data_IF_937670238303
#
_entry.id   IF_937670238303
#
_cell.length_a   1.000
_cell.length_b   1.000
_cell.length_c   1.000
_cell.angle_alpha   90.00
_cell.angle_beta   90.00
_cell.angle_gamma   90.00
#
_symmetry.space_group_name_H-M   'P 1'
#
loop_
_entity.id
_entity.type
_entity.pdbx_description
1 polymer ?
#
# COMPACT_ATOMS: atom_id res chain seq x y z
N UNK A 1 1.17 0.96 3.13
CA UNK A 1 0.41 0.98 1.67
C UNK A 1 0.93 0.60 0.17
N UNK A 2 0.13 -0.46 0.06
CA UNK A 2 0.53 -1.22 -1.72
C UNK A 2 -0.30 -0.74 -3.06
N UNK A 3 0.24 -0.58 -3.76
CA UNK A 3 -0.29 -0.85 -4.67
C UNK A 3 -2.05 -2.16 -5.50
N UNK A 4 -2.90 -1.70 -5.39
CA UNK A 4 -3.93 -1.88 -5.55
C UNK A 4 -4.72 -2.55 -7.18
N UNK A 5 -4.47 -1.67 -7.73
CA UNK A 5 -4.29 -1.58 -9.53
C UNK A 5 -4.09 -0.46 -10.06
N UNK A 6 -3.71 -0.34 -11.29
CA UNK A 6 -3.89 0.12 -12.69
C UNK A 6 -4.80 0.18 -12.74
N UNK A 7 -6.13 0.96 -13.57
CA UNK A 7 -7.34 1.23 -13.81
C UNK A 7 -6.87 1.75 -15.87
N UNK A 8 -7.36 1.05 -16.27
CA UNK A 8 -6.89 1.80 -18.41
C UNK A 8 -8.57 1.57 -18.45
N UNK A 9 -9.22 2.70 -19.18
CA UNK A 9 -10.26 3.34 -20.62
C UNK A 9 -9.41 2.62 -21.75
N UNK A 10 -10.45 1.31 -22.00
CA UNK A 10 -10.27 0.93 -23.25
C UNK A 10 -11.48 0.97 -24.23
N UNK A 11 -11.00 1.56 -25.73
CA UNK A 11 -12.65 1.62 -26.30
C UNK A 11 -12.57 -0.35 -27.28
N UNK A 12 -11.67 -1.24 -26.86
CA UNK A 12 -12.07 -2.56 -27.28
C UNK A 12 -11.77 -3.63 -26.25
N UNK A 13 -12.16 -3.66 -24.72
CA UNK A 13 -11.85 -4.50 -23.88
C UNK A 13 -11.46 -5.89 -24.21
N UNK A 14 -12.16 -6.55 -25.27
CA UNK A 14 -11.63 -7.68 -25.94
C UNK A 14 -10.15 -8.11 -26.42
N UNK A 15 -10.01 -6.92 -27.42
CA UNK A 15 -8.46 -6.88 -27.93
C UNK A 15 -7.52 -6.40 -26.76
N UNK A 16 -7.93 -5.49 -26.27
CA UNK A 16 -6.77 -5.28 -24.71
C UNK A 16 -6.66 -6.14 -23.93
N UNK A 17 -7.81 -6.84 -23.38
CA UNK A 17 -7.53 -7.92 -22.71
C UNK A 17 -6.41 -9.27 -23.60
N UNK A 18 -7.04 -9.57 -24.42
CA UNK A 18 -6.37 -10.35 -25.83
C UNK A 18 -4.73 -10.19 -25.49
N UNK A 19 -4.44 -8.51 -25.90
CA UNK A 19 -2.83 -8.23 -25.76
C UNK A 19 -2.26 -8.42 -24.60
N UNK A 20 -3.04 -7.89 -23.12
CA UNK A 20 -2.23 -7.98 -22.40
C UNK A 20 -2.34 -9.34 -21.50
N UNK A 21 -3.37 -10.07 -21.98
CA UNK A 21 -3.50 -11.85 -21.65
C UNK A 21 -2.38 -12.71 -22.43
N UNK A 22 -2.75 -12.67 -23.86
CA UNK A 22 -1.97 -13.74 -24.70
C UNK A 22 -0.75 -12.82 -25.22
N UNK A 23 -0.45 -11.51 -25.33
CA UNK A 23 0.68 -11.23 -25.91
C UNK A 23 1.90 -10.98 -24.87
N UNK A 24 1.29 -10.26 -23.42
CA UNK A 24 1.92 -9.95 -22.45
C UNK A 24 2.38 -10.64 -21.42
N UNK A 25 1.45 -11.76 -21.22
CA UNK A 25 1.25 -12.67 -20.50
C UNK A 25 0.61 -12.45 -19.10
N UNK A 26 0.10 -11.79 -18.57
CA UNK A 26 -0.74 -11.37 -17.77
C UNK A 26 -1.73 -12.19 -17.63
N UNK A 27 -2.39 -12.88 -16.23
CA UNK A 27 -3.06 -13.46 -16.16
C UNK A 27 -4.18 -13.24 -15.51
N UNK A 28 -5.63 -13.25 -16.83
CA UNK A 28 -7.09 -12.99 -16.40
C UNK A 28 -7.48 -13.85 -15.14
N UNK A 29 -7.83 -12.79 -14.65
CA UNK A 29 -8.47 -13.38 -12.75
C UNK A 29 -10.27 -13.04 -13.02
N UNK A 30 -10.57 -12.04 -13.68
CA UNK A 30 -12.04 -11.92 -13.55
C UNK A 30 -12.69 -10.75 -14.23
N UNK A 31 -13.57 -11.34 -15.34
CA UNK A 31 -14.03 -10.32 -16.19
C UNK A 31 -15.48 -10.75 -16.22
N UNK A 32 -16.10 -9.06 -16.36
CA UNK A 32 -17.76 -8.85 -16.24
C UNK A 32 -18.04 -8.26 -17.64
N UNK A 33 -18.99 -7.86 -18.08
CA UNK A 33 -19.16 -7.37 -19.18
C UNK A 33 -18.44 -5.88 -19.85
N UNK A 34 -17.83 -5.26 -18.77
CA UNK A 34 -17.29 -3.92 -18.91
C UNK A 34 -16.16 -3.72 -18.00
N UNK A 35 -15.99 -4.76 -17.62
CA UNK A 35 -14.14 -4.87 -16.78
C UNK A 35 -13.80 -5.96 -16.73
N UNK A 36 -12.60 -6.46 -17.62
CA UNK A 36 -11.20 -7.43 -16.72
C UNK A 36 -10.11 -6.84 -15.81
N UNK A 37 -10.01 -8.09 -15.25
CA UNK A 37 -9.21 -7.67 -13.95
C UNK A 37 -7.25 -8.73 -14.55
N UNK A 38 -6.91 -7.97 -14.51
CA UNK A 38 -5.41 -9.15 -14.65
C UNK A 38 -4.39 -9.19 -13.84
N UNK A 39 -3.87 -10.44 -13.82
CA UNK A 39 -2.72 -10.26 -12.73
C UNK A 39 -1.58 -10.29 -13.07
N UNK A 40 -0.43 -9.73 -12.45
CA UNK A 40 1.05 -10.63 -13.13
C UNK A 40 1.65 -11.29 -11.91
N UNK A 41 2.93 -11.46 -11.76
CA UNK A 41 4.08 -12.38 -11.18
C UNK A 41 3.88 -11.40 -9.39
N UNK A 42 3.66 -12.72 -8.54
CA UNK A 42 4.87 -12.60 -7.18
C UNK A 42 3.87 -11.57 -6.42
N UNK A 43 2.42 -10.77 -6.64
CA UNK A 43 2.37 -9.37 -6.31
C UNK A 43 0.64 -10.02 -5.98
N UNK A 44 0.82 -10.48 -4.40
CA UNK A 44 -0.88 -10.53 -4.15
C UNK A 44 -2.01 -9.10 -4.35
N UNK A 45 -2.52 -9.33 -4.99
CA UNK A 45 -3.58 -8.04 -4.79
C UNK A 45 -3.10 -6.57 -6.09
N UNK A 46 -1.71 -6.91 -6.87
CA UNK A 46 -1.54 -5.82 -7.80
C UNK A 46 -2.44 -6.09 -9.00
N UNK A 47 -3.17 -5.48 -9.76
CA UNK A 47 -3.89 -5.64 -10.83
C UNK A 47 -4.15 -4.92 -12.10
N UNK A 48 -4.23 -4.78 -13.18
CA UNK A 48 -4.29 -4.33 -14.30
C UNK A 48 -5.95 -4.60 -14.17
N UNK A 49 -6.38 -3.40 -14.40
CA UNK A 49 -8.06 -3.22 -14.37
C UNK A 49 -8.42 -2.51 -16.02
N UNK A 50 -8.80 -3.41 -17.17
CA UNK A 50 -9.62 -3.02 -18.18
C UNK A 50 -10.96 -2.46 -18.07
N UNK A 51 -10.98 -1.58 -18.69
CA UNK A 51 -12.72 -1.11 -18.33
C UNK A 51 -12.99 -0.38 -19.60
N UNK A 52 -14.43 -1.10 -20.22
CA UNK A 52 -15.12 -0.30 -21.51
C UNK A 52 -15.63 0.64 -21.21
N UNK A 53 -15.37 1.59 -21.46
CA UNK A 53 -16.35 3.13 -20.98
C UNK A 53 -16.19 4.20 -22.55
N UNK A 54 -17.15 4.50 -22.59
CA UNK A 54 -17.01 5.89 -23.85
C UNK A 54 -16.88 7.25 -23.03
N UNK A 55 -15.66 7.32 -22.67
CA UNK A 55 -14.77 8.16 -22.37
C UNK A 55 -13.62 8.11 -23.34
N UNK A 56 -12.44 9.08 -23.31
CA UNK A 56 -11.26 8.68 -24.29
C UNK A 56 -10.08 7.94 -23.24
N UNK A 57 -9.72 6.73 -24.44
CA UNK A 57 -8.59 5.65 -24.24
C UNK A 57 -7.28 6.11 -22.69
N UNK A 58 -6.68 5.73 -22.51
CA UNK A 58 -5.92 5.84 -21.25
C UNK A 58 -5.36 5.59 -19.68
N UNK A 59 -5.24 6.07 -18.73
CA UNK A 59 -5.26 6.12 -17.31
C UNK A 59 -6.70 6.76 -16.80
N UNK A 60 -7.52 5.63 -16.37
CA UNK A 60 -8.49 6.28 -15.24
C UNK A 60 -8.10 6.63 -14.37
N UNK A 61 -7.55 5.90 -13.34
CA UNK A 61 -7.18 6.55 -12.09
C UNK A 61 -5.94 5.36 -11.85
N UNK A 62 -5.00 5.06 -10.57
CA UNK A 62 -4.23 4.49 -9.89
C UNK A 62 -4.63 4.00 -8.40
N UNK A 63 -5.10 2.87 -7.81
CA UNK A 63 -5.31 2.95 -6.80
C UNK A 63 -4.26 1.73 -5.51
N UNK A 64 -4.61 1.96 -4.78
CA UNK A 64 -3.66 1.38 -3.54
C UNK A 64 -4.74 0.99 -2.15
N UNK A 65 -4.55 0.26 -1.94
CA UNK A 65 -4.76 -0.27 -0.05
C UNK A 65 -4.24 0.41 0.59
N UNK A 66 -5.05 0.89 1.59
CA UNK A 66 -4.43 1.75 2.91
C UNK A 66 -4.87 0.99 4.31
N UNK A 67 -4.13 0.88 5.65
CA UNK A 67 -4.62 0.38 6.52
C UNK A 67 -5.38 1.81 7.35
N UNK A 68 -5.05 2.63 7.45
CA UNK A 68 -5.68 3.78 7.79
C UNK A 68 -6.45 4.97 6.72
N UNK A 69 -7.48 4.78 6.13
CA UNK A 69 -8.13 6.01 5.35
C UNK A 69 -8.11 7.41 6.20
N UNK A 70 -8.73 7.11 7.15
CA UNK A 70 -9.21 8.26 7.55
C UNK A 70 -8.10 9.64 7.76
N UNK A 71 -6.38 9.14 8.40
CA UNK A 71 -5.74 9.48 8.93
C UNK A 71 -5.48 10.26 7.35
N UNK A 72 -4.80 9.33 6.50
CA UNK A 72 -4.41 9.75 5.09
C UNK A 72 -5.80 10.68 4.55
N UNK A 73 -6.97 10.49 4.49
CA UNK A 73 -8.52 11.79 4.25
C UNK A 73 -7.67 13.34 4.41
N UNK A 74 -7.33 12.79 6.22
CA UNK A 74 -6.97 13.98 6.95
C UNK A 74 -6.34 15.11 6.97
N UNK A 75 -4.97 14.12 6.43
CA UNK A 75 -4.21 14.28 5.50
C UNK A 75 -3.73 15.68 4.25
N UNK A 76 -4.82 14.43 3.29
CA UNK A 76 -4.96 15.32 2.58
C UNK A 76 -6.33 16.57 2.01
N UNK A 77 -7.02 16.32 3.29
CA UNK A 77 -7.48 17.96 3.62
C UNK A 77 -6.68 18.97 3.88
N UNK A 78 -5.54 18.25 5.36
CA UNK A 78 -4.85 19.29 5.31
C UNK A 78 -3.88 19.87 4.75
N UNK A 79 -3.98 19.65 3.61
CA UNK A 79 -2.99 19.70 2.20
C UNK A 79 -3.72 20.42 0.90
N UNK A 80 -4.60 21.02 1.79
CA UNK A 80 -5.84 21.49 0.59
C UNK A 80 -6.37 20.65 -0.61
N UNK A 81 -6.41 19.62 -1.00
CA UNK A 81 -7.03 18.34 -1.54
C UNK A 81 -8.52 18.05 -1.46
N UNK A 82 -8.84 17.87 -2.73
CA UNK A 82 -10.18 17.85 -2.91
C UNK A 82 -10.40 16.32 -2.84
N UNK A 83 -11.22 15.69 -1.82
CA UNK A 83 -11.35 14.28 -1.89
C UNK A 83 -12.76 13.63 -1.84
N UNK A 84 -13.06 12.93 -3.05
CA UNK A 84 -14.10 12.20 -3.32
C UNK A 84 -14.06 10.75 -2.38
N UNK A 85 -14.68 10.92 -1.01
CA UNK A 85 -15.15 9.84 -0.27
C UNK A 85 -16.50 9.11 -0.54
N UNK A 86 -16.33 7.77 -0.77
CA UNK A 86 -17.31 6.71 -0.97
C UNK A 86 -17.28 5.33 -0.36
N UNK A 87 -18.70 5.15 0.33
CA UNK A 87 -18.58 3.91 1.25
C UNK A 87 -19.58 2.76 0.51
N UNK A 88 -19.33 1.85 0.68
CA UNK A 88 -20.10 0.75 0.29
C UNK A 88 -20.48 -0.40 1.30
N UNK A 89 -21.66 -0.69 1.01
CA UNK A 89 -22.37 -1.76 1.81
C UNK A 89 -21.26 -2.75 2.88
N UNK A 90 -20.97 -3.35 2.04
CA UNK A 90 -20.07 -4.20 2.67
C UNK A 90 -18.89 -3.45 3.77
N UNK A 91 -18.70 -2.56 3.53
CA UNK A 91 -17.82 -1.37 4.70
C UNK A 91 -16.49 -1.47 3.81
N UNK A 92 -16.07 -1.66 2.56
CA UNK A 92 -15.63 -1.26 1.63
C UNK A 92 -15.56 -0.03 1.49
N UNK A 93 -14.26 0.94 1.89
CA UNK A 93 -14.79 2.50 1.67
C UNK A 93 -13.46 2.83 0.86
N UNK A 94 -13.77 4.40 -0.06
CA UNK A 94 -12.94 4.61 -1.23
C UNK A 94 -12.86 6.19 -1.14
N UNK A 95 -11.42 6.48 -1.10
CA UNK A 95 -11.44 7.99 -1.49
C UNK A 95 -10.76 8.40 -3.00
N UNK A 96 -11.03 8.96 -4.31
CA UNK A 96 -10.25 9.56 -4.78
C UNK A 96 -9.83 10.82 -4.63
N UNK A 97 -9.42 11.27 -5.44
CA UNK A 97 -8.43 12.60 -5.55
C UNK A 97 -7.29 12.97 -6.45
N UNK A 98 -7.06 13.89 -6.81
CA UNK A 98 -6.18 14.32 -8.01
C UNK A 98 -4.53 14.47 -7.81
N UNK A 99 -3.93 13.93 -7.99
CA UNK A 99 -2.19 14.11 -7.06
C UNK A 99 -1.88 15.22 -7.51
N UNK A 100 -0.39 15.28 -7.65
CA UNK A 100 0.11 16.43 -7.95
C UNK A 100 0.45 16.72 -9.06
N UNK A 101 0.62 15.56 -10.19
CA UNK A 101 0.19 15.38 -11.71
C UNK A 101 -0.66 15.48 -12.69
N UNK A 102 -1.93 15.83 -11.78
CA UNK A 102 -3.27 15.85 -12.47
C UNK A 102 -3.80 14.35 -12.46
N UNK A 103 -3.03 13.41 -12.16
CA UNK A 103 -3.72 12.09 -11.99
C UNK A 103 -4.54 11.39 -11.05
N UNK A 104 -5.46 11.03 -11.25
CA UNK A 104 -6.85 10.69 -10.31
C UNK A 104 -5.68 9.35 -9.45
N UNK A 105 -6.23 9.34 -8.08
CA UNK A 105 -5.28 8.52 -6.77
C UNK A 105 -6.84 7.98 -6.33
N UNK A 106 -6.89 6.45 -6.31
CA UNK A 106 -7.96 5.92 -5.40
C UNK A 106 -7.11 5.00 -3.86
N UNK A 107 -7.70 5.48 -3.08
CA UNK A 107 -7.28 5.06 -1.50
C UNK A 107 -8.48 3.55 -0.95
N UNK A 108 -8.49 2.45 -1.11
CA UNK A 108 -9.08 2.13 -0.09
C UNK A 108 -8.77 1.15 0.77
N UNK A 109 -9.91 0.68 1.85
CA UNK A 109 -9.68 0.13 3.21
C UNK A 109 -8.78 -1.73 2.98
N UNK A 110 -9.59 -2.35 2.04
CA UNK A 110 -9.20 -3.24 1.78
C UNK A 110 -8.89 -3.93 -0.17
N UNK A 111 -8.32 -4.80 -0.17
CA UNK A 111 -8.11 -5.81 -1.63
C UNK A 111 -9.42 -5.78 -2.10
N UNK A 112 -9.10 -5.67 -3.31
CA UNK A 112 -10.04 -6.18 -4.70
C UNK A 112 -10.79 -8.01 -4.45
N UNK A 113 -9.18 -8.16 -4.51
CA UNK A 113 -9.65 -9.96 -4.38
C UNK A 113 -8.17 -10.71 -4.25
N UNK A 114 -9.08 -11.97 -3.66
CA UNK A 114 -8.22 -13.10 -3.09
C UNK A 114 -7.78 -13.64 -4.16
N UNK A 115 -6.26 -13.04 -4.41
CA UNK A 115 -5.34 -13.80 -5.32
C UNK A 115 -4.73 -15.00 -5.08
N UNK A 116 -5.09 -15.67 -3.86
CA UNK A 116 -4.26 -16.94 -3.42
C UNK A 116 -4.16 -18.32 -4.36
N UNK A 117 -3.63 -18.06 -4.76
CA UNK A 117 -3.35 -19.59 -5.58
C UNK A 117 -3.75 -19.85 -6.89
N UNK A 118 -3.20 -18.28 -7.89
CA UNK A 118 -2.84 -18.52 -9.56
C UNK A 118 -1.47 -19.32 -9.69
N UNK A 119 -1.28 -19.80 -11.05
CA UNK A 119 -0.64 -20.43 -11.67
C UNK A 119 0.83 -18.79 -11.75
N UNK A 120 1.59 -19.06 -11.83
CA UNK A 120 2.75 -18.20 -12.09
C UNK A 120 3.10 -17.56 -12.93
N UNK A 121 2.94 -16.49 -13.38
CA UNK A 121 3.14 -15.50 -14.93
C UNK A 121 4.68 -15.48 -14.92
N UNK A 122 5.27 -15.15 -15.95
CA UNK A 122 6.28 -14.79 -16.05
C UNK A 122 6.49 -13.25 -16.55
N UNK A 123 5.49 -12.12 -15.81
CA UNK A 123 5.86 -11.01 -15.74
C UNK A 123 5.20 -10.41 -14.82
N UNK A 124 5.64 -9.45 -14.20
CA UNK A 124 5.03 -8.52 -12.93
C UNK A 124 4.70 -6.82 -13.06
N UNK A 125 3.91 -6.17 -13.11
CA UNK A 125 4.12 -4.81 -13.39
C UNK A 125 4.97 -4.12 -12.16
N UNK A 126 6.16 -3.66 -12.62
CA UNK A 126 6.94 -3.60 -11.55
C UNK A 126 7.26 -1.96 -11.07
N UNK A 127 6.82 -0.94 -11.91
CA UNK A 127 6.83 0.81 -11.59
C UNK A 127 5.71 1.43 -12.89
N UNK A 128 5.45 2.60 -12.48
CA UNK A 128 5.02 3.23 -13.29
C UNK A 128 5.33 4.63 -13.35
N UNK A 129 5.20 5.48 -14.20
CA UNK A 129 6.04 6.90 -14.24
C UNK A 129 4.93 8.28 -14.30
N UNK A 130 5.27 9.07 -13.44
CA UNK A 130 4.40 10.41 -13.43
C UNK A 130 5.47 11.35 -13.85
N UNK A 131 4.94 12.42 -14.89
CA UNK A 131 5.64 13.51 -15.28
C UNK A 131 4.49 14.56 -14.73
N UNK A 132 5.98 15.29 -13.61
CA UNK A 132 5.60 16.65 -12.85
C UNK A 132 6.79 17.48 -13.65
N UNK A 133 6.32 19.05 -13.46
CA UNK A 133 6.88 20.04 -13.54
C UNK A 133 7.97 20.62 -12.18
N UNK A 134 7.11 20.43 -11.27
CA UNK A 134 7.86 20.25 -9.97
C UNK A 134 8.21 18.59 -8.80
N UNK A 135 8.95 18.42 -9.34
CA UNK A 135 9.45 17.13 -8.44
C UNK A 135 9.66 17.31 -7.30
N UNK A 136 10.35 18.56 -6.38
CA UNK A 136 9.88 18.67 -5.27
C UNK A 136 8.56 18.53 -4.62
N UNK A 137 8.12 19.53 -5.07
CA UNK A 137 6.59 19.49 -4.30
C UNK A 137 5.73 18.28 -4.46
N UNK A 138 6.08 17.28 -5.50
CA UNK A 138 5.68 16.04 -5.62
C UNK A 138 6.23 15.09 -4.64
N UNK A 139 7.50 15.26 -4.34
CA UNK A 139 8.07 14.09 -3.70
C UNK A 139 7.80 14.38 -2.27
N UNK A 140 7.46 15.94 -1.93
CA UNK A 140 6.59 16.19 -0.57
C UNK A 140 5.73 16.21 -0.65
N UNK A 141 4.82 15.61 -1.25
CA UNK A 141 3.49 15.44 -1.63
C UNK A 141 2.89 13.59 -1.22
N UNK A 142 3.80 12.94 -2.18
CA UNK A 142 4.13 11.60 -2.36
C UNK A 142 4.19 11.26 -0.37
N UNK A 143 5.92 12.07 0.03
CA UNK A 143 6.41 11.39 1.07
C UNK A 143 5.25 11.79 2.86
N UNK A 144 4.91 12.62 2.67
CA UNK A 144 4.89 13.45 3.63
C UNK A 144 3.06 13.14 3.83
N UNK A 145 2.16 13.30 2.87
CA UNK A 145 0.61 12.90 2.71
C UNK A 145 0.32 11.13 2.71
N UNK A 146 0.99 10.97 1.61
CA UNK A 146 0.28 9.05 1.60
C UNK A 146 1.84 8.26 2.50
N UNK A 147 2.83 9.28 2.65
CA UNK A 147 3.70 8.39 3.38
C UNK A 147 4.94 7.55 2.52
N UNK A 148 5.00 7.65 1.37
CA UNK A 148 5.86 7.11 0.57
C UNK A 148 7.38 7.00 0.83
N UNK A 149 7.96 6.23 0.79
CA UNK A 149 9.86 6.34 0.94
C UNK A 149 10.08 6.60 -0.03
N UNK A 150 11.06 7.74 -0.37
CA UNK A 150 12.14 8.11 -1.39
C UNK A 150 12.81 6.84 -1.23
N UNK A 151 13.67 6.63 -1.97
CA UNK A 151 14.78 5.23 -2.29
C UNK A 151 15.74 5.50 -3.58
N UNK A 152 15.71 6.19 -4.35
CA UNK A 152 16.83 6.66 -4.99
C UNK A 152 16.19 7.48 -6.18
N UNK A 153 17.30 8.75 -6.93
CA UNK A 153 17.32 9.28 -7.83
C UNK A 153 18.37 9.23 -8.57
N UNK A 154 18.26 9.04 -9.83
CA UNK A 154 18.79 9.15 -11.16
C UNK A 154 19.10 10.14 -12.15
N UNK A 155 19.94 10.99 -11.94
CA UNK A 155 20.51 12.09 -13.12
C UNK A 155 20.40 11.17 -14.22
N UNK A 156 20.02 11.84 -15.20
CA UNK A 156 20.49 11.63 -16.53
C UNK A 156 21.22 12.97 -17.11
N UNK A 157 22.18 12.84 -18.03
CA UNK A 157 23.25 13.72 -18.50
C UNK A 157 22.42 15.52 -19.47
N UNK A 158 21.13 14.79 -19.23
CA UNK A 158 20.23 16.08 -20.20
C UNK A 158 19.28 16.90 -19.56
N UNK A 159 19.36 16.82 -17.71
CA UNK A 159 18.90 17.27 -17.13
C UNK A 159 17.04 16.75 -17.03
N UNK A 160 17.21 15.34 -17.12
CA UNK A 160 15.75 14.41 -16.80
C UNK A 160 16.10 13.74 -15.21
N UNK A 161 15.98 14.89 -14.29
CA UNK A 161 15.97 14.35 -12.78
C UNK A 161 14.71 13.18 -13.09
N UNK A 162 15.09 11.65 -12.40
CA UNK A 162 14.19 10.40 -11.92
C UNK A 162 14.13 10.76 -10.75
N UNK A 163 13.43 10.67 -10.20
CA UNK A 163 13.05 10.20 -8.03
C UNK A 163 12.44 9.06 -8.12
N UNK A 164 13.22 7.86 -7.11
CA UNK A 164 11.95 7.27 -7.13
C UNK A 164 11.29 7.04 -5.39
N UNK A 165 10.14 6.75 -5.91
CA UNK A 165 9.03 6.37 -4.40
C UNK A 165 8.43 4.96 -4.57
N UNK A 166 9.07 4.47 -3.22
CA UNK A 166 8.67 3.11 -2.47
C UNK A 166 6.94 3.15 -1.72
N UNK A 167 6.06 2.61 -2.75
CA UNK A 167 5.09 2.10 -2.80
C UNK A 167 4.75 0.72 -2.26
N UNK A 168 4.87 -0.14 -1.30
CA UNK A 168 4.78 -0.88 -0.86
C UNK A 168 5.68 -1.99 -1.42
N UNK A 169 5.18 -2.43 -2.72
CA UNK A 169 6.25 -3.75 -3.60
C UNK A 169 6.37 -2.86 -4.82
N UNK A 170 6.01 -1.75 -5.64
CA UNK A 170 6.10 -1.12 -6.72
C UNK A 170 6.71 0.34 -6.20
N UNK A 171 7.38 0.57 -6.99
CA UNK A 171 7.86 2.30 -7.57
C UNK A 171 7.14 2.80 -8.20
N UNK A 172 6.68 4.22 -7.79
CA UNK A 172 6.84 5.44 -8.95
C UNK A 172 7.54 6.32 -9.10
N UNK A 173 7.99 6.22 -10.53
CA UNK A 173 8.83 7.65 -10.80
C UNK A 173 8.37 8.54 -11.14
N UNK A 174 8.73 9.83 -10.68
CA UNK A 174 8.78 10.96 -10.95
C UNK A 174 9.74 11.53 -11.73
N UNK A 175 9.09 11.84 -13.09
CA UNK A 175 9.86 12.19 -13.83
C UNK A 175 9.59 13.61 -14.41
N UNK A 176 10.61 14.55 -14.13
CA UNK A 176 10.87 15.93 -14.40
C UNK A 176 10.78 16.12 -15.94
N UNK A 177 9.28 17.23 -15.88
CA UNK A 177 8.76 17.28 -17.89
C UNK A 177 9.85 18.37 -18.01
N UNK A 178 11.15 19.44 -17.46
CA UNK A 178 11.69 19.99 -17.69
C UNK A 178 10.93 20.88 -19.38
N UNK A 179 11.59 20.77 -20.65
CA UNK A 179 10.58 21.71 -21.23
C UNK A 179 9.39 20.98 -22.42
N UNK A 180 9.25 19.90 -21.96
CA UNK A 180 8.22 18.69 -21.97
C UNK A 180 6.39 19.30 -22.14
N UNK A 181 5.83 19.07 -22.76
CA UNK A 181 4.49 19.82 -22.67
C UNK A 181 3.30 19.57 -22.06
N UNK A 182 3.31 18.47 -21.45
CA UNK A 182 2.38 18.22 -20.33
C UNK A 182 2.55 16.88 -19.15
N UNK A 183 2.20 17.56 -17.90
CA UNK A 183 2.48 16.97 -16.41
C UNK A 183 1.60 15.82 -17.00
N UNK A 184 1.20 14.44 -15.96
CA UNK A 184 0.53 13.42 -16.12
C UNK A 184 1.41 12.44 -16.32
N UNK A 185 0.29 10.99 -16.41
CA UNK A 185 0.82 9.86 -16.39
C UNK A 185 1.63 9.64 -17.96
N UNK A 186 2.88 8.61 -17.62
CA UNK A 186 4.02 8.49 -18.86
C UNK A 186 3.46 6.96 -18.94
N UNK A 187 4.03 5.99 -18.44
CA UNK A 187 4.13 4.83 -18.68
C UNK A 187 3.62 3.61 -17.66
N UNK A 188 3.35 2.58 -17.95
CA UNK A 188 3.80 1.44 -17.13
C UNK A 188 4.73 0.23 -17.65
N UNK A 189 5.66 0.25 -16.49
CA UNK A 189 7.15 -0.51 -16.81
C UNK A 189 6.75 -2.19 -16.10
N UNK A 190 7.00 -2.87 -16.86
CA UNK A 190 6.74 -4.05 -16.61
C UNK A 190 8.09 -5.35 -16.41
N UNK A 191 8.53 -5.87 -15.41
CA UNK A 191 9.40 -6.63 -15.59
C UNK A 191 9.48 -8.29 -15.84
N UNK A 192 10.23 -8.91 -16.87
CA UNK A 192 10.21 -9.93 -17.58
C UNK A 192 10.87 -11.06 -17.16
N UNK A 193 10.99 -12.14 -16.73
CA UNK A 193 12.24 -12.80 -16.27
C UNK A 193 12.75 -13.05 -18.05
N UNK A 194 12.59 -13.14 -18.97
CA UNK A 194 12.86 -12.99 -19.94
C UNK A 194 12.38 -12.32 -21.33
N UNK A 195 13.74 -10.93 -21.59
CA UNK A 195 13.20 -9.76 -22.36
C UNK A 195 12.88 -10.28 -23.85
N UNK A 196 14.04 -11.02 -24.28
CA UNK A 196 13.91 -11.05 -25.74
C UNK A 196 12.74 -11.87 -26.09
N UNK A 197 12.41 -13.47 -25.39
CA UNK A 197 10.93 -13.89 -25.59
C UNK A 197 10.28 -13.32 -25.77
N UNK A 198 9.85 -12.21 -24.66
CA UNK A 198 8.50 -11.24 -24.83
C UNK A 198 8.23 -10.25 -25.87
N UNK A 199 9.70 -9.79 -26.45
CA UNK A 199 9.90 -8.66 -27.30
C UNK A 199 9.61 -9.78 -28.92
N UNK A 200 10.06 -11.06 -28.98
CA UNK A 200 9.39 -11.92 -30.21
C UNK A 200 7.79 -12.03 -30.35
N UNK A 201 7.45 -12.05 -28.87
CA UNK A 201 6.09 -12.61 -28.80
C UNK A 201 5.22 -11.02 -29.51
N UNK A 202 5.85 -9.94 -28.86
CA UNK A 202 5.41 -8.95 -29.33
C UNK A 202 5.53 -8.33 -30.80
N UNK A 203 6.60 -9.01 -31.56
CA UNK A 203 7.17 -8.83 -32.60
C UNK A 203 5.40 -9.60 -33.63
N UNK A 204 5.64 -10.67 -33.21
CA UNK A 204 4.84 -11.86 -34.07
C UNK A 204 3.39 -11.17 -33.95
N UNK A 205 2.98 -10.05 -33.19
CA UNK A 205 1.89 -9.31 -32.54
C UNK A 205 1.63 -8.10 -33.28
N UNK A 206 2.73 -7.55 -34.27
CA UNK A 206 2.86 -6.82 -35.00
C UNK A 206 2.85 -5.25 -34.19
N UNK A 207 3.85 -5.56 -32.68
CA UNK A 207 4.38 -4.44 -31.87
C UNK A 207 5.84 -4.29 -31.87
N UNK A 208 6.13 -2.71 -32.70
CA UNK A 208 7.59 -2.46 -32.50
C UNK A 208 7.82 -2.29 -31.63
N UNK A 209 8.95 -2.57 -30.77
CA UNK A 209 9.78 -2.55 -29.80
C UNK A 209 10.83 -1.92 -30.06
N UNK A 210 10.96 -0.44 -29.00
CA UNK A 210 11.95 0.06 -29.17
C UNK A 210 12.97 -0.17 -28.04
N UNK A 211 13.81 -0.82 -28.25
CA UNK A 211 14.94 -1.47 -27.52
C UNK A 211 16.07 -0.88 -26.93
N UNK A 212 16.43 0.18 -25.82
CA UNK A 212 17.89 0.88 -25.41
C UNK A 212 19.15 -0.52 -24.71
N UNK A 213 19.98 0.19 -24.73
CA UNK A 213 21.38 -0.61 -23.85
C UNK A 213 21.07 -1.42 -23.26
N UNK A 214 22.27 -2.34 -23.34
CA UNK A 214 21.85 -3.18 -21.65
C UNK A 214 23.13 -3.04 -21.24
N UNK A 215 22.90 -2.07 -19.87
CA UNK A 215 23.61 -1.93 -18.92
C UNK A 215 25.20 -2.42 -18.04
N UNK A 216 25.95 -1.99 -17.65
CA UNK A 216 26.46 -2.82 -16.77
C UNK A 216 26.28 -4.09 -15.99
N UNK A 217 25.26 -4.20 -15.47
CA UNK A 217 24.56 -5.18 -14.40
C UNK A 217 23.92 -6.43 -15.61
N UNK A 218 23.49 -6.26 -17.45
CA UNK A 218 22.66 -7.00 -17.87
C UNK A 218 20.91 -6.59 -17.81
N UNK A 219 20.58 -5.52 -17.44
CA UNK A 219 19.30 -4.55 -17.77
C UNK A 219 19.72 -4.46 -18.73
N UNK A 220 18.48 -4.70 -19.54
CA UNK A 220 18.23 -3.75 -20.68
C UNK A 220 16.69 -3.31 -20.30
N UNK A 221 16.05 -2.48 -21.51
CA UNK A 221 14.64 -1.49 -21.18
C UNK A 221 14.14 -1.65 -22.64
N UNK A 222 12.71 -1.89 -23.00
CA UNK A 222 12.22 -2.07 -24.21
C UNK A 222 11.21 -0.96 -23.99
N UNK A 223 10.70 -0.35 -24.92
CA UNK A 223 9.45 0.64 -24.87
C UNK A 223 8.67 0.72 -26.03
N UNK A 224 7.14 0.40 -26.30
CA UNK A 224 6.24 0.45 -27.29
C UNK A 224 5.21 1.22 -27.01
N UNK A 225 4.17 1.33 -27.51
CA UNK A 225 2.73 1.58 -27.43
C UNK A 225 1.82 0.62 -27.30
N UNK A 226 1.25 0.64 -26.30
CA UNK A 226 -0.34 -0.19 -25.78
C UNK A 226 -1.32 -0.29 -26.61
N UNK A 227 -2.29 -1.22 -26.22
CA UNK A 227 -3.49 -1.00 -27.49
C UNK A 227 -4.43 0.15 -26.80
N UNK A 228 -4.11 0.30 -25.63
CA UNK A 228 -5.25 1.66 -24.96
C UNK A 228 -4.49 3.07 -24.77
N UNK A 229 -3.58 3.21 -25.60
CA UNK A 229 -3.43 4.67 -25.35
C UNK A 229 -1.98 4.98 -24.65
N UNK A 230 -1.59 3.50 -23.95
CA UNK A 230 -0.76 4.14 -23.00
C UNK A 230 0.86 3.39 -23.14
N UNK A 231 2.05 4.22 -23.06
CA UNK A 231 2.98 3.41 -23.28
C UNK A 231 3.07 2.51 -22.37
N UNK A 232 4.05 1.42 -22.83
CA UNK A 232 4.72 0.34 -21.99
C UNK A 232 6.41 -0.01 -22.14
N UNK A 233 6.51 0.25 -20.58
CA UNK A 233 7.98 -0.51 -20.53
C UNK A 233 8.17 -1.87 -20.06
N UNK A 234 9.55 -2.24 -20.90
CA UNK A 234 9.28 -3.69 -20.79
C UNK A 234 10.87 -3.41 -19.76
N UNK A 235 11.70 -4.42 -18.78
CA UNK A 235 12.82 -4.45 -18.27
C UNK A 235 12.93 -5.67 -18.27
N UNK A 236 14.05 -5.92 -18.00
CA UNK A 236 14.56 -7.46 -17.97
C UNK A 236 15.84 -7.74 -18.20
N UNK A 237 16.22 -8.79 -17.75
CA UNK A 237 17.78 -9.18 -17.76
C UNK A 237 18.15 -9.53 -19.28
N UNK A 238 19.27 -8.97 -20.02
CA UNK A 238 19.30 -9.66 -21.07
C UNK A 238 19.74 -11.00 -20.49
N UNK A 239 18.92 -12.01 -20.54
CA UNK A 239 19.51 -13.55 -21.12
C UNK A 239 20.18 -13.66 -22.35
N UNK A 240 21.46 -13.56 -22.57
CA UNK A 240 21.86 -14.18 -23.67
C UNK A 240 21.49 -15.50 -23.72
N UNK A 241 21.01 -15.95 -25.00
CA UNK A 241 20.12 -16.92 -25.82
C UNK A 241 22.00 -17.45 -25.86
N UNK A 242 22.60 -18.15 -24.78
CA UNK A 242 23.58 -18.87 -24.87
C UNK A 242 23.36 -19.48 -26.52
N UNK A 243 23.57 -19.26 -27.56
CA UNK A 243 23.29 -19.33 -28.86
C UNK A 243 23.80 -21.45 -29.08
N UNK A 244 22.43 -22.20 -28.89
CA UNK A 244 22.62 -23.14 -29.83
C UNK A 244 22.67 -23.17 -31.47
N UNK A 245 22.47 -22.07 -31.54
CA UNK A 245 22.04 -21.65 -33.07
C UNK A 245 22.43 -20.86 -34.00
N UNK A 246 23.70 -20.85 -34.13
CA UNK A 246 24.47 -19.88 -35.47
C UNK A 246 25.33 -21.00 -35.98
N UNK A 247 24.71 -21.75 -36.81
CA UNK A 247 25.50 -22.15 -37.94
C UNK A 247 25.09 -21.39 -38.92
N UNK A 248 25.52 -20.24 -39.19
CA UNK A 248 25.22 -19.45 -40.59
C UNK A 248 26.42 -18.49 -40.77
N UNK A 249 26.92 -18.80 -41.24
CA UNK A 249 27.68 -18.11 -42.97
C UNK A 249 28.18 -16.75 -42.22
N UNK A 250 29.42 -16.92 -41.43
CA UNK A 250 31.06 -16.32 -42.14
C UNK A 250 31.90 -16.65 -42.24
N UNK A 251 32.83 -16.44 -43.00
CA UNK A 251 33.59 -17.15 -43.89
C UNK A 251 35.00 -16.89 -43.68
N UNK A 252 35.22 -18.05 -42.69
CA UNK A 252 37.20 -18.69 -42.20
C UNK A 252 37.57 -18.60 -40.72
N UNK A 253 36.72 -19.44 -39.87
CA UNK A 253 36.93 -19.64 -38.81
C UNK A 253 37.51 -21.38 -38.80
N UNK A 254 38.43 -21.79 -39.29
CA UNK A 254 39.59 -22.90 -39.05
C UNK A 254 38.15 -23.71 -38.02
N UNK A 255 37.60 -24.94 -38.39
CA UNK A 255 37.11 -25.88 -37.11
C UNK A 255 38.17 -26.24 -36.35
N UNK A 256 38.33 -26.59 -35.03
CA UNK A 256 39.42 -26.58 -34.19
C UNK A 256 39.44 -28.32 -34.59
N UNK A 257 40.54 -28.89 -34.45
CA UNK A 257 41.22 -29.95 -34.65
C UNK A 257 40.78 -31.14 -33.93
N UNK A 258 40.29 -31.83 -33.91
CA UNK A 258 39.85 -33.19 -33.08
C UNK A 258 41.04 -32.90 -31.43
N UNK A 259 41.99 -32.81 -31.76
CA UNK A 259 43.08 -32.79 -31.04
C UNK A 259 42.85 -31.28 -30.06
N UNK A 260 42.35 -30.51 -30.94
CA UNK A 260 42.37 -29.18 -29.72
C UNK A 260 40.84 -29.15 -29.22
N UNK A 261 39.96 -29.98 -29.65
CA UNK A 261 38.80 -30.24 -29.03
C UNK A 261 39.10 -31.22 -27.79
N UNK A 262 39.43 -32.49 -28.04
CA UNK A 262 39.92 -33.35 -26.83
C UNK A 262 40.77 -32.51 -25.57
N UNK A 263 41.69 -31.42 -25.84
CA UNK A 263 42.29 -30.84 -24.69
C UNK A 263 41.42 -29.58 -24.11
N UNK A 264 40.26 -29.19 -24.50
CA UNK A 264 39.39 -28.42 -24.59
C UNK A 264 38.58 -28.97 -23.43
N UNK A 265 37.65 -30.45 -23.71
CA UNK A 265 37.62 -31.33 -22.93
C UNK A 265 38.32 -31.77 -21.81
N UNK A 266 39.27 -31.85 -21.77
CA UNK A 266 40.36 -32.61 -20.61
C UNK A 266 40.54 -31.17 -19.61
N UNK A 267 40.57 -30.18 -20.28
CA UNK A 267 40.63 -28.74 -19.28
C UNK A 267 39.32 -28.26 -18.36
N UNK A 268 37.94 -28.45 -19.17
CA UNK A 268 36.90 -28.55 -18.29
C UNK A 268 36.56 -29.64 -17.56
N UNK A 269 37.10 -31.03 -17.83
CA UNK A 269 37.02 -31.45 -16.72
C UNK A 269 37.71 -31.63 -15.43
N UNK A 270 39.17 -31.43 -16.05
CA UNK A 270 40.00 -30.35 -14.65
C UNK A 270 39.28 -29.19 -14.06
N UNK A 271 38.87 -28.77 -14.93
CA UNK A 271 38.06 -27.16 -13.84
C UNK A 271 36.84 -27.83 -13.44
N UNK A 272 35.89 -28.80 -13.54
CA UNK A 272 34.64 -29.29 -13.19
C UNK A 272 35.05 -29.86 -11.97
N UNK A 273 36.29 -30.93 -11.87
CA UNK A 273 36.67 -31.72 -10.21
C UNK A 273 37.06 -30.53 -9.63
N UNK A 274 37.51 -29.51 -10.15
CA UNK A 274 37.41 -28.44 -8.90
C UNK A 274 36.70 -27.10 -8.05
N UNK A 275 35.49 -27.22 -9.57
CA UNK A 275 34.85 -26.39 -9.09
C UNK A 275 33.62 -26.60 -8.76
N UNK A 276 33.22 -28.32 -9.09
CA UNK A 276 31.92 -28.99 -8.28
C UNK A 276 32.31 -29.09 -7.07
N UNK A 277 32.76 -29.84 -6.43
CA UNK A 277 33.33 -29.58 -5.17
C UNK A 277 32.91 -28.36 -3.71
N UNK A 278 33.73 -27.10 -5.20
CA UNK A 278 33.18 -25.60 -3.97
C UNK A 278 32.03 -25.04 -4.18
N UNK A 279 31.31 -25.43 -5.29
CA UNK A 279 29.81 -25.16 -5.57
C UNK A 279 29.18 -25.73 -4.27
N UNK A 280 29.29 -26.91 -4.25
CA UNK A 280 28.53 -27.79 -2.67
C UNK A 280 28.97 -27.62 -1.83
N UNK A 281 30.30 -27.09 -1.32
CA UNK A 281 30.22 -26.68 -0.15
C UNK A 281 29.95 -25.40 -0.42
N UNK A 282 29.78 -24.81 -0.63
CA UNK A 282 29.09 -23.28 -0.81
C UNK A 282 27.41 -23.20 -0.74
N UNK A 283 27.22 -24.56 -1.28
CA UNK A 283 25.36 -24.69 -1.03
C UNK A 283 25.26 -25.29 0.57
N UNK A 284 26.04 -26.13 1.14
CA UNK A 284 25.54 -26.89 2.03
C UNK A 284 25.74 -25.49 3.25
N UNK A 285 27.12 -24.93 2.89
CA UNK A 285 27.11 -23.59 4.13
C UNK A 285 26.09 -22.54 3.71
N UNK A 286 25.52 -22.36 2.95
CA UNK A 286 24.47 -21.79 2.53
C UNK A 286 23.17 -22.22 3.15
N UNK A 287 22.73 -23.42 2.89
CA UNK A 287 21.56 -24.36 3.41
C UNK A 287 21.73 -24.11 5.06
N UNK A 288 23.41 -24.25 5.45
CA UNK A 288 23.25 -24.42 7.02
C UNK A 288 22.70 -22.85 7.54
N UNK A 289 23.16 -21.84 6.60
CA UNK A 289 22.65 -20.45 7.40
C UNK A 289 21.42 -20.42 6.87
N UNK A 290 20.83 -20.49 6.09
CA UNK A 290 19.47 -20.52 6.28
C UNK A 290 18.33 -20.95 7.51
N UNK A 291 19.14 -22.27 7.89
CA UNK A 291 18.69 -23.00 9.14
C UNK A 291 18.96 -22.47 10.42
N UNK A 292 20.15 -21.67 10.11
CA UNK A 292 20.41 -20.98 11.12
C UNK A 292 19.39 -19.43 11.39
N UNK A 293 18.80 -18.78 10.43
CA UNK A 293 18.55 -18.12 10.23
C UNK A 293 16.92 -18.01 10.94
N UNK A 294 16.40 -19.34 10.23
CA UNK A 294 15.14 -19.44 10.72
C UNK A 294 15.09 -19.97 11.55
N UNK A 295 15.90 -20.74 12.67
CA UNK A 295 16.15 -20.77 14.14
C UNK A 295 16.04 -19.28 14.98
N UNK A 296 16.75 -18.03 14.52
CA UNK A 296 16.57 -17.09 14.98
C UNK A 296 15.46 -16.60 14.81
N UNK A 297 14.78 -16.61 13.59
CA UNK A 297 13.64 -15.58 13.50
C UNK A 297 12.80 -16.58 14.02
N UNK A 298 12.63 -17.53 14.63
CA UNK A 298 11.53 -18.43 15.15
C UNK A 298 12.00 -18.11 16.90
N UNK A 299 13.15 -17.92 17.56
CA UNK A 299 13.26 -17.14 18.52
C UNK A 299 13.03 -15.68 18.96
N UNK A 300 13.26 -15.08 17.99
CA UNK A 300 12.93 -13.61 18.36
C UNK A 300 11.29 -13.70 17.88
N UNK A 301 10.40 -14.36 17.35
CA UNK A 301 9.25 -14.30 17.31
C UNK A 301 8.51 -14.96 18.21
N UNK A 302 8.88 -16.52 19.02
CA UNK A 302 8.80 -16.55 20.54
C UNK A 302 9.30 -15.44 22.00
N UNK A 303 10.40 -14.88 21.34
CA UNK A 303 10.65 -13.84 22.74
C UNK A 303 9.61 -12.42 22.44
N UNK A 304 9.55 -11.94 21.01
CA UNK A 304 8.61 -10.73 20.65
C UNK A 304 7.02 -11.47 21.30
N UNK A 305 6.32 -12.33 21.53
CA UNK A 305 5.13 -13.07 21.86
C UNK A 305 5.31 -13.04 23.02
N UNK A 306 5.96 -13.26 23.46
CA UNK A 306 6.08 -13.45 25.32
C UNK A 306 5.97 -11.74 25.97
N UNK A 307 6.36 -10.99 25.19
CA UNK A 307 7.31 -9.69 25.48
C UNK A 307 5.66 -8.83 25.46
N UNK A 308 4.73 -9.23 24.32
CA UNK A 308 3.82 -8.39 24.01
C UNK A 308 2.39 -9.52 25.39
N UNK A 309 2.51 -10.58 25.31
CA UNK A 309 1.43 -11.67 26.44
C UNK A 309 2.08 -10.47 27.83
N UNK A 310 3.42 -10.03 27.51
CA UNK A 310 3.61 -9.89 29.32
C UNK A 310 3.16 -8.20 29.47
N UNK A 311 3.06 -7.70 28.34
CA UNK A 311 2.88 -6.21 28.10
C UNK A 311 1.39 -6.19 28.32
N UNK A 312 0.35 -7.45 27.44
CA UNK A 312 -1.06 -7.17 27.65
C UNK A 312 -1.44 -7.51 29.17
N UNK A 313 -0.87 -8.25 29.65
CA UNK A 313 -1.17 -8.46 31.34
C UNK A 313 -0.82 -7.23 32.04
N UNK A 314 -0.11 -6.75 32.13
CA UNK A 314 0.30 -5.37 32.66
C UNK A 314 -0.67 -4.74 32.48
N UNK A 315 -1.36 -4.25 30.78
CA UNK A 315 -2.82 -3.38 30.71
C UNK A 315 -3.71 -3.74 31.30
N UNK A 316 -4.17 -5.08 31.35
CA UNK A 316 -5.29 -5.50 32.08
C UNK A 316 -5.16 -5.33 33.50
N UNK A 317 -4.18 -5.67 34.49
CA UNK A 317 -4.19 -5.47 35.70
C UNK A 317 -4.45 -3.76 35.54
N UNK A 318 -3.80 -2.94 35.14
CA UNK A 318 -3.88 -1.69 35.60
C UNK A 318 -5.12 -1.28 35.03
N UNK A 319 -5.74 -1.76 33.95
CA UNK A 319 -7.36 -1.18 33.74
C UNK A 319 -8.05 -1.75 35.18
N UNK A 320 -7.93 -3.06 35.69
CA UNK A 320 -8.81 -3.61 36.34
C UNK A 320 -8.67 -2.82 38.04
N UNK A 321 -7.61 -2.49 37.76
CA UNK A 321 -7.07 -1.01 39.43
C UNK A 321 -7.78 0.33 39.05
N UNK A 322 -7.73 0.78 37.46
CA UNK A 322 -8.06 2.21 37.41
C UNK A 322 -9.67 1.85 37.60
N UNK A 323 -10.54 0.69 37.10
CA UNK A 323 -12.08 0.96 37.29
C UNK A 323 -12.56 0.97 38.71
N UNK A 324 -11.62 0.09 39.31
CA UNK A 324 -11.73 -0.43 41.10
C UNK A 324 -11.35 1.55 41.26
N UNK A 325 -10.62 2.24 41.17
CA UNK A 325 -10.37 3.55 41.54
C UNK A 325 -11.57 4.28 41.14
N UNK A 326 -12.01 4.33 39.86
CA UNK A 326 -13.16 4.72 39.56
C UNK A 326 -14.56 5.05 40.31
N UNK A 327 -14.94 3.52 40.68
CA UNK A 327 -16.13 2.74 40.99
C UNK A 327 -15.73 3.63 42.45
N UNK A 328 -14.61 3.04 43.38
CA UNK A 328 -14.51 3.94 44.90
C UNK A 328 -14.51 5.55 44.94
N UNK A 329 -13.88 6.28 44.18
CA UNK A 329 -14.27 7.17 43.56
C UNK A 329 -15.69 8.01 43.32
N UNK A 330 -16.56 7.57 42.42
CA UNK A 330 -18.03 7.68 42.61
C UNK A 330 -18.95 6.95 43.68
N UNK A 331 -18.48 6.21 44.22
CA UNK A 331 -19.33 6.08 45.72
C UNK A 331 -18.50 7.29 46.33
N UNK A 332 -17.68 7.69 46.84
CA UNK A 332 -17.56 9.26 47.65
C UNK A 332 -18.24 10.16 47.18
N UNK A 333 -18.01 10.22 45.87
CA UNK A 333 -18.96 11.59 45.32
C UNK A 333 -20.59 11.25 45.80
N UNK A 334 -21.15 10.11 45.49
CA UNK A 334 -21.94 9.76 45.65
C UNK A 334 -22.72 9.54 47.63
N UNK A 335 -21.79 9.36 48.16
CA UNK A 335 -22.12 9.81 49.72
C UNK A 335 -21.85 11.02 49.69
N UNK A 336 -21.19 11.34 49.46
CA UNK A 336 -20.88 13.23 49.99
C UNK A 336 -22.46 13.99 49.39
N UNK A 337 -22.72 13.81 48.17
CA UNK A 337 -24.16 14.35 46.95
C UNK A 337 -24.95 14.08 48.60
N UNK A 338 -25.28 13.07 48.68
CA UNK A 338 -26.31 12.30 49.49
C UNK A 338 -26.24 12.84 51.11
N UNK A 339 -25.02 12.98 52.04
CA UNK A 339 -24.74 13.56 52.90
C UNK A 339 -24.94 15.11 52.85
N UNK A 340 -24.64 16.11 51.86
CA UNK A 340 -25.07 17.27 51.74
C UNK A 340 -26.56 17.71 51.42
N UNK A 341 -27.35 16.72 50.82
CA UNK A 341 -28.50 17.06 50.22
C UNK A 341 -29.77 16.20 51.70
N UNK A 342 -29.22 15.84 52.67
CA UNK A 342 -29.76 15.71 54.00
C UNK A 342 -29.72 16.78 54.84
N UNK A 343 -28.33 17.24 54.68
CA UNK A 343 -27.80 18.45 55.89
C UNK A 343 -28.82 19.49 55.07
N UNK A 344 -29.03 20.14 53.97
CA UNK A 344 -29.62 20.77 53.28
C UNK A 344 -31.30 20.82 53.89
N UNK A 345 -31.43 19.32 53.87
CA UNK A 345 -33.20 19.03 54.15
C UNK A 345 -33.41 19.30 55.77
N UNK A 346 -32.54 19.37 56.72
CA UNK A 346 -32.47 18.96 57.86
C UNK A 346 -32.24 20.33 58.51
N UNK A 347 -31.70 21.18 57.55
CA UNK A 347 -31.48 23.14 58.04
C UNK A 347 -33.53 23.42 57.33
N UNK A 348 -33.48 23.39 56.06
CA UNK A 348 -35.07 23.79 55.79
C UNK A 348 -36.14 23.37 56.83
N UNK A 349 -35.83 22.42 57.41
CA UNK A 349 -36.76 21.60 58.03
C UNK A 349 -36.77 22.63 59.43
N UNK A 350 -35.47 22.72 59.97
CA UNK A 350 -35.51 23.78 61.08
C UNK A 350 -35.97 24.96 60.81
N UNK A 351 -35.81 25.78 59.80
CA UNK A 351 -36.36 26.84 59.24
C UNK A 351 -38.04 26.63 59.59
N UNK A 352 -38.33 26.05 59.16
CA UNK A 352 -39.60 25.34 59.13
C UNK A 352 -40.48 25.22 60.21
N UNK A 353 -40.05 24.48 61.29
CA UNK A 353 -39.81 24.37 62.85
C UNK A 353 -39.86 25.79 63.12
N UNK A 354 -38.95 26.38 63.35
CA UNK A 354 -38.66 28.37 63.70
C UNK A 354 -40.10 29.17 63.26
N UNK A 355 -40.27 28.83 61.99
CA UNK A 355 -41.36 29.37 61.10
C UNK A 355 -42.62 29.04 62.29
N UNK A 356 -43.05 27.53 62.00
CA UNK A 356 -44.40 27.50 62.91
C UNK A 356 -44.52 27.92 64.58
N UNK A 357 -43.37 27.27 65.42
CA UNK A 357 -43.19 28.34 66.54
C UNK A 357 -43.72 29.80 66.73
N UNK A 358 -42.91 30.34 66.01
CA UNK A 358 -43.53 31.72 65.77
C UNK A 358 -45.08 32.27 65.50
N UNK A 359 -45.36 31.07 64.48
CA UNK A 359 -46.71 31.45 64.45
C UNK A 359 -47.70 31.00 65.36
N UNK A 360 -47.39 30.36 65.89
CA UNK A 360 -48.03 29.89 67.30
C UNK A 360 -47.48 30.41 68.30
N UNK A 361 -46.53 31.12 68.55
CA UNK A 361 -46.68 32.32 68.94
C UNK A 361 -47.23 33.49 69.35
N UNK A 362 -47.61 34.03 67.75
CA UNK A 362 -48.27 34.96 67.42
C UNK A 362 -49.70 34.82 67.62
N UNK A 363 -50.44 33.36 67.35
CA UNK A 363 -51.89 33.06 67.82
C UNK A 363 -52.19 32.91 69.10
N UNK A 364 -51.36 32.43 70.07
CA UNK A 364 -51.52 32.53 71.44
C UNK A 364 -51.40 33.80 71.80
N UNK A 365 -50.63 35.01 71.75
CA UNK A 365 -50.48 36.65 71.46
C UNK A 365 -52.22 36.81 71.54
N UNK A 366 -52.81 36.54 70.38
CA UNK A 366 -54.08 37.12 69.82
C UNK A 366 -54.83 36.73 70.75
N UNK A 367 -54.97 35.43 71.25
CA UNK A 367 -55.83 34.68 71.64
C UNK A 367 -56.23 35.56 73.13
N UNK A 368 -54.45 35.64 74.26
CA UNK A 368 -54.56 36.26 75.20
C UNK A 368 -55.14 37.48 75.18
N UNK A 369 -54.97 38.61 73.67
CA UNK A 369 -55.43 40.10 73.77
C UNK A 369 -56.91 40.03 73.13
N UNK A 370 -57.81 38.90 72.81
CA UNK A 370 -59.01 38.55 73.03
C UNK A 370 -59.49 38.45 73.95
N UNK A 371 -59.29 37.94 75.07
CA UNK A 371 -59.81 37.57 76.16
C UNK A 371 -59.77 38.49 77.12
N UNK A 372 -58.31 39.44 76.74
CA UNK A 372 -58.63 40.28 77.69
C UNK A 372 -59.56 41.90 77.21
N UNK A 373 -59.87 41.93 76.09
CA UNK A 373 -60.67 42.53 75.33
C UNK A 373 -62.60 42.19 75.56
N UNK A 374 -62.40 40.98 75.73
CA UNK A 374 -63.74 40.36 76.36
C UNK A 374 -64.07 40.41 77.65
N UNK A 375 -62.94 40.66 78.71
CA UNK A 375 -63.56 40.38 80.19
C UNK A 375 -63.65 42.11 80.56
N UNK A 376 -63.10 43.01 79.72
CA UNK A 376 -63.25 44.61 79.68
C UNK A 376 -64.37 45.23 79.21
N UNK A 377 -65.27 44.65 78.41
CA UNK A 377 -66.55 44.82 77.69
C UNK A 377 -67.52 44.14 78.26
#
# INVERSE_FOLDING_TARGET
>A
MHLRGIHLVTDNLEDSANFYAQTLGLKEIERESDIVALQGKDISGLLLFLKDADVDEGLDHISFTVENLDNIVQKLEDADVDVRLKNYDDGTRVAHFEGPENVTIGLATADLLDTSGGEETEIRIYRFVLKTDDVEDSIQFYTQVLGLKEIEGFSYEDNEDYVGLQAGNIIIVLLSTGWFESEGFDRIDFEVDNLYNTVQKLEAADVDVDLGEVNEHGWCWGFFGGPDNVKIGLVGLEQTILDEETDSQDGNTERPSIVEKVRFWEEQDRINQELIPRVIRQNELLTQHIAEHDNLQQILSDTMQKALSEQAQQYESALDTAQKQLNETHEQITQKALSEQVENLRQEARQTRNRLTAIAAGSAIIAITALIVAVLA
#
